data_IF_180846442148
#
_entry.id   IF_180846442148
#
_cell.length_a   1.000
_cell.length_b   1.000
_cell.length_c   1.000
_cell.angle_alpha   90.00
_cell.angle_beta   90.00
_cell.angle_gamma   90.00
#
_symmetry.space_group_name_H-M   'P 1'
#
loop_
_entity.id
_entity.type
_entity.pdbx_description
1 polymer ?
#
# COMPACT_ATOMS: atom_id res chain seq x y z
N UNK A 1 -12.26 -36.43 -0.36
CA UNK A 1 -11.09 -37.13 -0.26
C UNK A 1 -10.16 -37.79 0.17
N UNK A 2 -9.39 -36.93 1.35
CA UNK A 2 -8.04 -37.31 2.00
C UNK A 2 -8.62 -37.99 3.06
N UNK A 3 -10.13 -37.70 3.96
CA UNK A 3 -10.21 -38.63 4.95
C UNK A 3 -10.91 -39.91 4.37
N UNK A 4 -11.57 -39.82 3.55
CA UNK A 4 -11.28 -41.22 2.66
C UNK A 4 -10.11 -42.45 2.37
N UNK A 5 -9.54 -41.36 1.59
CA UNK A 5 -8.06 -42.33 1.80
C UNK A 5 -7.23 -42.40 2.59
N UNK A 6 -7.29 -41.69 3.62
CA UNK A 6 -7.25 -41.90 5.26
C UNK A 6 -7.75 -43.90 5.49
N UNK A 7 -9.16 -43.72 5.52
CA UNK A 7 -9.63 -45.57 6.08
C UNK A 7 -9.16 -45.91 5.22
N UNK A 8 -9.16 -46.01 3.68
CA UNK A 8 -8.92 -47.05 3.13
C UNK A 8 -7.71 -47.67 3.45
N UNK A 9 -6.68 -46.60 3.67
CA UNK A 9 -5.17 -46.68 4.21
C UNK A 9 -5.44 -47.71 5.49
N UNK A 10 -5.99 -47.43 6.08
CA UNK A 10 -6.27 -48.51 7.80
C UNK A 10 -6.61 -49.75 7.20
N UNK A 11 -7.98 -49.95 6.53
CA UNK A 11 -8.05 -51.00 6.06
C UNK A 11 -6.97 -51.82 5.60
N UNK A 12 -6.15 -51.26 4.48
CA UNK A 12 -5.12 -51.82 4.01
C UNK A 12 -4.20 -52.16 4.69
N UNK A 13 -4.15 -51.66 5.57
CA UNK A 13 -3.07 -52.22 6.49
C UNK A 13 -3.79 -53.21 7.57
N UNK A 14 -4.85 -53.56 8.37
CA UNK A 14 -5.39 -54.22 8.69
C UNK A 14 -5.22 -55.68 7.94
N UNK A 15 -5.57 -55.75 6.55
CA UNK A 15 -5.33 -56.44 5.61
C UNK A 15 -3.84 -57.21 5.59
N UNK A 16 -2.46 -56.19 5.75
CA UNK A 16 -1.22 -56.52 5.46
C UNK A 16 -0.88 -56.69 4.35
N UNK A 17 -1.86 -55.43 3.73
CA UNK A 17 -1.64 -55.34 2.05
C UNK A 17 -0.47 -54.39 1.78
N UNK A 18 0.76 -54.97 1.86
CA UNK A 18 2.13 -54.22 1.59
C UNK A 18 2.08 -54.19 -0.03
N UNK A 19 3.05 -53.27 -0.43
CA UNK A 19 3.58 -52.88 -1.40
C UNK A 19 4.91 -52.51 -1.52
N UNK A 20 6.15 -52.58 -2.22
CA UNK A 20 7.58 -52.08 -2.63
C UNK A 20 7.44 -50.81 -2.92
N UNK A 21 8.06 -49.74 -1.91
CA UNK A 21 8.34 -48.20 -2.99
C UNK A 21 8.29 -48.17 -4.10
N UNK A 22 8.15 -47.66 -5.24
CA UNK A 22 8.08 -47.37 -6.38
C UNK A 22 9.91 -46.59 -6.61
N UNK A 23 10.37 -47.36 -7.37
CA UNK A 23 11.80 -46.74 -7.65
C UNK A 23 11.97 -44.94 -7.81
N UNK A 24 11.20 -44.69 -8.45
CA UNK A 24 11.18 -42.72 -8.71
C UNK A 24 10.06 -42.18 -7.61
N UNK A 25 9.67 -42.45 -6.54
CA UNK A 25 9.08 -42.17 -5.27
C UNK A 25 9.96 -40.72 -4.69
N UNK A 26 10.90 -40.99 -4.48
CA UNK A 26 12.25 -39.89 -4.09
C UNK A 26 11.97 -38.62 -4.72
N UNK A 27 12.53 -38.66 -5.75
CA UNK A 27 12.22 -37.66 -6.77
C UNK A 27 11.13 -37.12 -7.18
N UNK A 28 10.02 -37.84 -7.23
CA UNK A 28 8.16 -37.39 -7.56
C UNK A 28 8.26 -36.06 -5.49
N UNK A 29 8.68 -36.78 -4.70
CA UNK A 29 8.26 -36.08 -3.44
C UNK A 29 9.71 -34.91 -3.36
N UNK A 30 10.73 -34.76 -4.33
CA UNK A 30 11.50 -33.74 -4.63
C UNK A 30 10.72 -32.71 -5.53
N UNK A 31 10.67 -32.90 -6.08
CA UNK A 31 9.35 -31.94 -7.41
C UNK A 31 8.61 -31.27 -6.35
N UNK A 32 7.53 -32.07 -5.36
CA UNK A 32 7.00 -31.83 -5.02
C UNK A 32 6.82 -30.60 -3.84
N UNK A 33 8.47 -30.60 -3.33
CA UNK A 33 8.81 -30.06 -2.03
C UNK A 33 9.07 -28.51 -3.05
N UNK A 34 9.80 -28.90 -4.08
CA UNK A 34 9.89 -27.82 -4.95
C UNK A 34 8.76 -27.00 -5.18
N UNK A 35 7.59 -27.28 -5.62
CA UNK A 35 6.76 -26.79 -6.25
C UNK A 35 5.93 -26.15 -4.84
N UNK A 36 5.98 -26.90 -3.52
CA UNK A 36 5.70 -25.94 -2.64
C UNK A 36 6.41 -24.67 -2.29
N UNK A 37 7.90 -24.83 -2.43
CA UNK A 37 8.92 -23.63 -2.14
C UNK A 37 8.32 -22.88 -2.97
N UNK A 38 8.67 -22.78 -4.31
CA UNK A 38 7.88 -21.67 -5.01
C UNK A 38 6.82 -21.32 -5.28
N UNK A 39 5.32 -21.92 -4.90
CA UNK A 39 4.47 -21.45 -4.32
C UNK A 39 4.29 -20.46 -3.07
N UNK A 40 5.17 -21.05 -2.35
CA UNK A 40 5.51 -20.67 -1.03
C UNK A 40 5.99 -18.65 -1.29
N UNK A 41 6.52 -19.17 -2.43
CA UNK A 41 7.77 -17.38 -2.96
C UNK A 41 6.95 -16.54 -3.67
N UNK A 42 6.36 -17.07 -4.31
CA UNK A 42 5.03 -16.13 -5.36
C UNK A 42 3.88 -15.54 -4.23
N UNK A 43 3.67 -16.20 -3.33
CA UNK A 43 2.80 -15.94 -2.60
C UNK A 43 2.92 -14.95 -1.22
N UNK A 44 4.28 -15.09 -1.31
CA UNK A 44 4.83 -13.81 -0.49
C UNK A 44 4.68 -12.57 -0.92
N UNK A 45 5.41 -12.73 -1.96
CA UNK A 45 5.63 -11.28 -2.92
C UNK A 45 4.56 -11.16 -3.54
N UNK A 46 3.40 -11.42 -4.03
CA UNK A 46 1.75 -11.06 -4.02
C UNK A 46 1.46 -10.14 -2.96
N UNK A 47 1.68 -11.27 -1.53
CA UNK A 47 1.16 -10.19 -0.13
C UNK A 47 1.92 -8.75 -0.22
N UNK A 48 3.48 -8.83 -0.49
CA UNK A 48 4.19 -7.91 -0.20
C UNK A 48 3.79 -6.61 -1.29
N UNK A 49 3.07 -6.71 -2.45
CA UNK A 49 2.78 -6.18 -2.97
C UNK A 49 1.59 -5.48 -2.48
N UNK A 50 0.17 -6.83 -2.26
CA UNK A 50 -0.96 -6.39 -2.09
C UNK A 50 -0.96 -5.26 -0.35
N UNK A 51 0.08 -5.29 0.34
CA UNK A 51 0.34 -4.54 1.09
C UNK A 51 1.08 -3.18 0.48
N UNK A 52 1.64 -3.23 -0.18
CA UNK A 52 2.13 -1.80 -0.84
C UNK A 52 0.84 -1.40 -1.27
N UNK A 53 -0.40 -1.64 -2.37
CA UNK A 53 -1.32 -1.12 -3.00
C UNK A 53 -2.23 -0.70 -1.88
N UNK A 54 -2.44 -1.37 -0.55
CA UNK A 54 -3.47 -1.04 0.32
C UNK A 54 -2.88 0.12 1.51
N UNK A 55 -1.39 0.35 1.46
CA UNK A 55 -1.30 1.79 1.89
C UNK A 55 -1.90 2.79 1.72
N UNK A 56 -1.46 3.73 0.21
CA UNK A 56 -2.38 4.56 -0.10
C UNK A 56 -3.45 4.83 -0.03
N UNK A 57 -4.51 3.54 -0.44
CA UNK A 57 -5.55 3.47 0.02
C UNK A 57 -6.25 3.31 1.26
N UNK A 58 -5.48 3.19 2.35
CA UNK A 58 -6.01 2.75 3.61
C UNK A 58 -5.71 4.83 4.03
N UNK A 59 -4.52 5.42 3.93
CA UNK A 59 -4.23 7.00 4.14
C UNK A 59 -5.61 7.46 3.72
N UNK A 60 -6.16 7.11 2.52
CA UNK A 60 -7.23 7.88 0.95
C UNK A 60 -8.22 7.63 2.08
N UNK A 61 -8.47 6.54 2.60
CA UNK A 61 -10.17 6.50 2.95
C UNK A 61 -9.95 7.07 4.74
N UNK A 62 -8.63 7.57 5.67
CA UNK A 62 -8.74 7.86 6.64
C UNK A 62 -9.42 9.21 6.33
N UNK A 63 -8.08 10.03 5.95
CA UNK A 63 -8.55 11.52 5.29
C UNK A 63 -9.52 11.75 5.03
N UNK A 64 -10.75 11.12 4.25
CA UNK A 64 -12.23 11.21 3.86
C UNK A 64 -12.78 10.84 5.33
N UNK A 65 -12.67 10.00 5.53
CA UNK A 65 -13.27 9.88 7.17
C UNK A 65 -13.09 10.44 8.50
N UNK A 66 -11.95 11.12 8.41
CA UNK A 66 -11.46 12.52 9.49
C UNK A 66 -12.36 13.94 8.76
N UNK A 67 -12.45 14.09 7.78
CA UNK A 67 -12.35 15.23 7.39
C UNK A 67 -14.56 15.15 6.88
N UNK A 68 -15.17 14.04 7.06
CA UNK A 68 -16.07 13.83 6.67
C UNK A 68 -17.23 15.02 7.65
N UNK A 69 -16.83 15.39 8.26
CA UNK A 69 -17.62 16.71 9.02
C UNK A 69 -16.89 18.30 9.40
N UNK A 70 -15.92 18.21 8.58
CA UNK A 70 -15.20 19.18 8.60
C UNK A 70 -14.64 20.12 6.83
N UNK A 71 -15.18 21.12 7.14
CA UNK A 71 -15.20 21.71 5.71
C UNK A 71 -13.65 22.75 5.54
N UNK A 72 -12.60 22.05 5.07
CA UNK A 72 -11.30 22.75 4.99
C UNK A 72 -10.95 24.36 4.04
N UNK A 73 -12.48 24.39 3.29
CA UNK A 73 -12.17 25.31 2.02
C UNK A 73 -12.36 26.79 2.95
N UNK A 74 -13.07 26.99 3.56
CA UNK A 74 -13.46 28.47 4.41
C UNK A 74 -12.33 28.85 4.82
N UNK A 75 -11.16 28.00 6.20
CA UNK A 75 -10.48 28.69 6.62
C UNK A 75 -9.01 28.32 5.92
N UNK A 76 -8.90 27.64 4.78
CA UNK A 76 -8.12 27.89 3.72
C UNK A 76 -8.57 29.28 3.12
N UNK A 77 -9.31 29.41 2.78
CA UNK A 77 -9.12 30.92 1.94
C UNK A 77 -9.44 32.06 2.62
N UNK A 78 -9.92 32.10 3.87
CA UNK A 78 -10.07 33.38 4.29
C UNK A 78 -9.48 33.57 5.80
N UNK A 79 -8.41 32.62 6.44
CA UNK A 79 -8.57 32.77 7.74
C UNK A 79 -6.96 32.50 7.95
N UNK A 80 -5.90 31.44 7.15
CA UNK A 80 -4.81 30.91 6.96
C UNK A 80 -4.18 32.31 6.14
N UNK A 81 -3.43 32.63 6.41
CA UNK A 81 -2.08 33.96 5.62
C UNK A 81 -1.44 32.91 4.64
N UNK A 82 -1.59 32.70 2.84
CA UNK A 82 -1.22 31.67 1.89
C UNK A 82 0.20 31.94 2.03
N UNK A 83 0.96 33.40 2.39
CA UNK A 83 2.35 33.14 2.59
C UNK A 83 2.75 31.52 2.98
N UNK A 84 2.62 31.32 4.60
CA UNK A 84 2.45 30.41 5.56
C UNK A 84 2.74 29.18 4.18
N UNK A 85 1.91 29.33 3.89
CA UNK A 85 1.59 28.06 2.77
C UNK A 85 2.35 27.58 1.58
N UNK A 86 2.60 29.01 1.29
CA UNK A 86 4.03 28.92 -0.44
C UNK A 86 5.26 29.06 0.11
N UNK A 87 5.53 29.49 1.76
CA UNK A 87 6.79 29.42 2.54
C UNK A 87 7.14 27.32 2.42
N UNK A 88 6.03 27.14 3.32
CA UNK A 88 6.29 25.74 3.54
C UNK A 88 6.30 25.19 1.80
N UNK A 89 5.90 25.48 1.27
CA UNK A 89 5.74 24.43 -0.53
C UNK A 89 7.21 24.68 -0.99
N UNK A 90 7.90 25.72 -0.97
CA UNK A 90 9.16 26.23 -1.20
C UNK A 90 10.05 25.40 -0.35
N UNK A 91 10.02 25.72 0.74
CA UNK A 91 11.10 24.72 2.16
C UNK A 91 11.01 23.01 1.69
N UNK A 92 10.08 22.34 1.37
CA UNK A 92 9.74 21.02 1.37
C UNK A 92 9.64 20.71 -0.46
N UNK A 93 9.95 21.21 -1.53
CA UNK A 93 10.20 21.66 -2.78
C UNK A 93 8.61 20.57 -3.41
N UNK A 94 7.59 21.48 -2.77
CA UNK A 94 6.18 20.83 -3.30
C UNK A 94 5.39 21.54 -4.22
N UNK A 95 5.08 21.43 -5.40
CA UNK A 95 4.65 22.20 -6.27
C UNK A 95 3.48 22.64 -5.71
N UNK A 96 3.26 24.43 -6.33
CA UNK A 96 2.08 25.21 -5.19
C UNK A 96 0.55 24.67 -6.06
N UNK A 97 0.96 24.29 -7.53
CA UNK A 97 -0.66 23.47 -7.51
C UNK A 97 -1.27 22.57 -7.09
N UNK A 98 -0.53 21.91 -6.08
CA UNK A 98 -0.94 20.45 -5.11
C UNK A 98 -1.72 20.69 -4.40
N UNK A 99 -1.49 22.31 -3.31
CA UNK A 99 -1.95 22.83 -2.11
C UNK A 99 -2.97 24.00 -2.78
N UNK A 100 -2.88 24.75 -3.95
CA UNK A 100 -3.80 25.60 -4.56
C UNK A 100 -4.15 25.26 -6.02
N UNK A 101 -5.40 25.22 -6.11
CA UNK A 101 -6.04 25.11 -7.74
C UNK A 101 -5.62 26.40 -8.06
N UNK A 102 -6.57 26.55 -9.56
CA UNK A 102 -6.12 27.86 -10.22
C UNK A 102 -6.44 29.30 -9.75
N UNK A 103 -8.18 28.86 -9.19
CA UNK A 103 -8.34 30.12 -8.82
C UNK A 103 -7.95 30.82 -7.56
N UNK A 104 -7.52 29.94 -6.47
CA UNK A 104 -6.45 30.55 -5.21
C UNK A 104 -5.16 30.58 -5.43
N UNK A 105 -4.07 30.05 -6.70
CA UNK A 105 -3.26 30.71 -7.45
C UNK A 105 -3.52 31.80 -7.93
N UNK A 106 -4.50 32.63 -8.73
CA UNK A 106 -5.09 33.51 -9.11
C UNK A 106 -4.90 34.93 -8.08
N UNK A 107 -5.93 34.43 -7.23
CA UNK A 107 -6.46 35.09 -5.92
C UNK A 107 -5.25 35.20 -4.87
N UNK A 108 -4.05 34.32 -5.07
CA UNK A 108 -3.19 34.34 -4.11
C UNK A 108 -1.80 34.82 -4.33
N UNK A 109 -1.79 35.15 -6.21
CA UNK A 109 -0.56 35.70 -6.96
C UNK A 109 0.09 36.38 -6.23
N UNK A 110 0.16 37.54 -5.22
CA UNK A 110 0.65 38.60 -4.53
C UNK A 110 1.69 37.72 -3.36
N UNK A 111 1.35 36.73 -2.67
CA UNK A 111 1.71 36.04 -1.37
C UNK A 111 3.10 35.11 -2.85
N UNK A 112 2.48 34.21 -3.58
CA UNK A 112 3.17 33.57 -4.04
C UNK A 112 4.72 34.18 -4.82
N UNK A 113 4.48 35.06 -5.53
CA UNK A 113 5.46 36.10 -6.07
C UNK A 113 5.88 36.62 -5.02
N UNK A 114 5.61 37.60 -4.15
CA UNK A 114 6.40 37.62 -2.58
C UNK A 114 7.32 36.88 -1.91
N UNK A 115 7.02 35.37 -1.95
CA UNK A 115 7.77 34.72 -1.36
C UNK A 115 8.63 33.55 -1.55
N UNK A 116 8.20 33.42 -3.41
CA UNK A 116 9.38 32.32 -3.87
C UNK A 116 10.17 33.53 -4.62
N UNK A 117 9.96 35.15 -5.13
CA UNK A 117 11.27 35.72 -5.28
C UNK A 117 12.35 35.83 -4.42
N UNK A 118 11.93 36.29 -2.83
CA UNK A 118 12.84 36.57 -1.66
C UNK A 118 13.61 34.82 -1.34
N UNK A 119 15.04 34.94 -1.30
CA UNK A 119 15.85 33.66 -0.68
C UNK A 119 15.42 34.04 0.68
N UNK A 120 14.70 34.44 1.60
CA UNK A 120 14.56 34.57 3.01
C UNK A 120 13.41 33.61 3.38
N UNK A 121 13.47 33.18 4.79
CA UNK A 121 12.53 32.33 5.05
C UNK A 121 11.51 33.12 5.49
N UNK A 122 10.57 32.64 5.02
CA UNK A 122 9.25 33.64 6.08
C UNK A 122 8.91 33.33 7.20
N UNK A 123 8.73 34.14 7.91
CA UNK A 123 8.46 33.37 10.12
C UNK A 123 6.71 34.47 9.84
N UNK A 124 5.73 33.96 10.71
CA UNK A 124 4.51 34.60 10.28
C UNK A 124 4.75 35.24 12.05
#
# INVERSE_FOLDING_TARGET
>A
MLSYNRANRMVAILCNHQRAVPKGHEKAMENLEQKIKDKKHELKEAKAELEKAKGPAKEKAQKKDENKQIALSTSKLNYLDPRISVAWCKKFDVPVEKVFNRTLREKFRWAIDMTMSSDEEFVF
#
